data_IF_133428142973
#
_entry.id   IF_133428142973
#
_cell.length_a   1.000
_cell.length_b   1.000
_cell.length_c   1.000
_cell.angle_alpha   90.00
_cell.angle_beta   90.00
_cell.angle_gamma   90.00
#
_symmetry.space_group_name_H-M   'P 1'
#
loop_
_entity.id
_entity.type
_entity.pdbx_description
1 polymer ?
#
# COMPACT_ATOMS: atom_id res chain seq x y z
N UNK A 1 -3.55 1.27 0.26
CA UNK A 1 -2.19 0.59 0.61
C UNK A 1 -2.10 0.33 1.98
N UNK A 2 -3.07 -0.56 2.68
CA UNK A 2 -2.99 -0.81 4.28
C UNK A 2 -3.96 0.99 5.22
N UNK A 3 -3.43 0.44 6.26
CA UNK A 3 -3.78 1.52 7.03
C UNK A 3 -5.54 2.19 7.05
N UNK A 4 -6.22 1.82 6.19
CA UNK A 4 -7.19 2.37 6.28
C UNK A 4 -8.21 2.58 7.24
N UNK A 5 -8.33 1.73 8.31
CA UNK A 5 -9.03 1.26 9.77
C UNK A 5 -7.96 0.80 10.61
N UNK A 6 -7.48 1.72 11.06
CA UNK A 6 -7.05 1.15 12.29
C UNK A 6 -7.97 0.19 13.21
N UNK A 7 -6.72 -0.61 13.34
CA UNK A 7 -7.45 -1.99 14.46
C UNK A 7 -6.39 -2.75 15.07
N UNK A 8 -4.67 -2.31 15.05
CA UNK A 8 -4.14 -3.32 16.19
C UNK A 8 -4.11 -2.87 17.53
N UNK A 9 -4.66 -2.01 17.59
CA UNK A 9 -4.92 -1.31 19.43
C UNK A 9 -6.75 -1.22 19.76
N UNK A 10 -7.37 -2.00 19.25
CA UNK A 10 -9.08 -1.87 19.30
C UNK A 10 -9.46 -3.50 19.69
N UNK A 11 -10.15 -3.63 20.70
CA UNK A 11 -10.87 -4.96 20.90
C UNK A 11 -11.55 -5.61 19.50
N UNK A 12 -11.98 -6.64 19.15
CA UNK A 12 -12.57 -7.85 18.16
C UNK A 12 -14.30 -6.72 17.72
N UNK A 13 -14.64 -6.52 18.60
CA UNK A 13 -15.98 -5.95 19.01
C UNK A 13 -15.95 -4.57 17.91
N UNK A 14 -14.95 -3.90 18.44
CA UNK A 14 -15.10 -2.69 17.42
C UNK A 14 -14.60 -2.97 16.21
N UNK A 15 -13.52 -3.75 16.06
CA UNK A 15 -12.93 -4.06 14.69
C UNK A 15 -13.90 -4.63 14.02
N UNK A 16 -14.68 -5.81 14.24
CA UNK A 16 -15.96 -6.03 13.34
C UNK A 16 -17.15 -4.81 13.37
N UNK A 17 -17.31 -4.13 13.96
CA UNK A 17 -18.24 -3.12 13.77
C UNK A 17 -17.38 -2.18 12.44
N UNK A 18 -16.19 -1.85 12.39
CA UNK A 18 -15.20 -1.14 11.93
C UNK A 18 -15.52 -2.15 10.12
N UNK A 19 -15.63 -3.18 10.49
CA UNK A 19 -15.14 -3.81 9.17
C UNK A 19 -16.80 -3.86 8.36
N UNK A 20 -17.57 -4.63 9.23
CA UNK A 20 -19.28 -4.26 8.69
C UNK A 20 -19.44 -3.10 8.44
N UNK A 21 -18.82 -1.55 9.01
CA UNK A 21 -19.56 -0.14 7.80
C UNK A 21 -18.06 0.28 6.83
N UNK A 22 -17.15 -0.55 6.63
CA UNK A 22 -15.62 -0.68 5.34
C UNK A 22 -17.07 -1.57 4.20
N UNK A 23 -17.53 -2.74 4.49
CA UNK A 23 -18.31 -3.41 3.34
C UNK A 23 -19.54 -2.86 3.25
N UNK A 24 -20.24 -2.33 3.70
CA UNK A 24 -22.31 -2.00 4.09
C UNK A 24 -22.01 -0.15 3.52
N UNK A 25 -21.23 0.17 3.48
CA UNK A 25 -20.86 1.69 3.41
C UNK A 25 -19.88 2.45 2.28
N UNK A 26 -18.82 1.71 2.39
CA UNK A 26 -17.79 2.49 1.32
C UNK A 26 -17.98 1.62 0.75
N UNK A 27 -17.31 0.06 0.84
CA UNK A 27 -16.92 -0.62 -0.43
C UNK A 27 -17.92 -1.48 -0.32
N UNK A 28 -19.15 -1.13 -0.81
CA UNK A 28 -20.47 -2.00 -0.84
C UNK A 28 -19.93 -2.90 -2.43
N UNK A 29 -19.72 -4.20 -2.17
CA UNK A 29 -19.73 -4.98 -2.57
C UNK A 29 -21.38 -5.64 -3.01
N UNK A 30 -22.01 -5.65 -4.27
CA UNK A 30 -22.90 -6.85 -4.09
C UNK A 30 -22.43 -7.72 -5.22
N UNK A 31 -22.16 -8.73 -5.19
CA UNK A 31 -21.57 -9.97 -5.43
C UNK A 31 -22.13 -9.99 -7.07
N UNK A 32 -21.19 -10.54 -7.98
CA UNK A 32 -21.20 -11.75 -9.23
C UNK A 32 -21.74 -10.92 -10.44
N UNK A 33 -21.30 -9.74 -10.80
CA UNK A 33 -20.62 -9.11 -12.28
C UNK A 33 -19.13 -9.13 -12.46
N UNK A 34 -19.36 -9.86 -13.90
CA UNK A 34 -17.90 -10.09 -14.41
C UNK A 34 -17.25 -8.41 -14.53
N UNK A 35 -18.39 -7.45 -14.71
CA UNK A 35 -17.96 -6.36 -15.04
C UNK A 35 -17.26 -5.61 -13.84
N UNK A 36 -17.03 -5.77 -12.71
CA UNK A 36 -16.94 -5.10 -11.16
C UNK A 36 -15.58 -4.68 -11.05
N UNK A 37 -15.06 -4.17 -10.49
CA UNK A 37 -13.42 -3.91 -10.59
C UNK A 37 -13.09 -4.90 -9.24
N UNK A 38 -11.78 -5.25 -9.71
CA UNK A 38 -11.47 -6.19 -9.03
C UNK A 38 -11.37 -5.38 -7.17
N UNK A 39 -11.25 -5.97 -6.23
CA UNK A 39 -10.88 -5.48 -5.21
C UNK A 39 -9.75 -5.72 -4.30
N UNK A 40 -8.75 -5.13 -4.35
CA UNK A 40 -7.39 -5.57 -3.78
C UNK A 40 -7.01 -4.74 -2.31
N UNK A 41 -7.23 -5.72 -1.13
CA UNK A 41 -6.66 -5.71 0.13
C UNK A 41 -5.24 -5.37 0.64
N UNK A 42 -4.73 -4.79 1.67
CA UNK A 42 -3.16 -4.75 1.59
C UNK A 42 -3.59 -4.60 3.16
N UNK A 43 -2.66 -5.09 3.60
CA UNK A 43 -2.77 -4.66 5.00
C UNK A 43 -1.58 -3.83 5.81
N UNK A 44 -1.88 -2.81 6.59
CA UNK A 44 -0.51 -2.03 6.93
C UNK A 44 -0.38 -2.07 8.48
N UNK A 45 0.90 -1.37 8.91
CA UNK A 45 0.77 -1.63 10.22
C UNK A 45 -0.01 -0.87 10.98
N UNK A 46 -1.12 -0.45 10.99
CA UNK A 46 -2.34 -0.01 11.62
C UNK A 46 -2.90 -0.72 11.88
N UNK A 47 -2.91 -2.12 11.07
CA UNK A 47 -4.25 -2.91 11.01
C UNK A 47 -3.54 -4.28 11.70
N UNK A 48 -2.65 -5.04 11.34
CA UNK A 48 -1.68 -6.12 11.90
C UNK A 48 -0.40 -6.16 12.85
N UNK A 49 0.04 -4.98 12.88
CA UNK A 49 1.29 -4.48 13.53
C UNK A 49 2.21 -4.67 12.53
N UNK A 50 3.79 -3.98 13.30
CA UNK A 50 4.74 -4.83 12.40
C UNK A 50 5.16 -5.70 12.91
N UNK A 51 6.14 -7.04 12.37
CA UNK A 51 6.88 -8.25 12.60
C UNK A 51 6.97 -8.24 14.15
N UNK A 52 7.56 -7.28 14.78
CA UNK A 52 7.94 -7.41 16.49
C UNK A 52 6.82 -7.46 17.58
N UNK A 53 5.19 -6.55 16.63
CA UNK A 53 4.11 -7.25 17.85
C UNK A 53 2.86 -7.94 16.99
N UNK A 54 3.41 -8.28 15.47
CA UNK A 54 2.24 -9.15 14.82
C UNK A 54 1.62 -10.05 15.36
N UNK A 55 -0.01 -10.44 16.12
CA UNK A 55 0.05 -11.74 16.71
C UNK A 55 -1.48 -12.73 15.56
N UNK A 56 -1.45 -13.89 16.28
CA UNK A 56 -2.10 -14.33 15.50
C UNK A 56 -4.22 -14.03 15.49
N UNK A 57 -4.23 -13.75 16.97
CA UNK A 57 -5.39 -13.01 16.60
C UNK A 57 -5.37 -11.89 15.83
N UNK A 58 -4.52 -10.81 15.87
CA UNK A 58 -4.68 -9.53 15.05
C UNK A 58 -4.63 -10.24 13.03
N UNK A 59 -3.59 -11.40 12.75
CA UNK A 59 -3.65 -11.52 11.70
C UNK A 59 -4.86 -12.75 10.88
N UNK A 60 -5.66 -13.61 12.28
CA UNK A 60 -6.53 -14.16 11.85
C UNK A 60 -7.71 -13.25 11.55
N UNK A 61 -8.19 -12.54 12.11
CA UNK A 61 -9.48 -11.16 12.12
C UNK A 61 -9.31 -10.41 10.61
N UNK A 62 -8.02 -9.94 10.54
CA UNK A 62 -7.55 -9.41 9.05
C UNK A 62 -8.22 -10.36 8.07
N UNK A 63 -7.62 -11.30 8.20
CA UNK A 63 -7.59 -12.24 6.91
C UNK A 63 -8.85 -12.58 6.63
N UNK A 64 -9.88 -13.13 7.41
CA UNK A 64 -11.56 -13.21 7.71
C UNK A 64 -12.28 -12.13 6.94
N UNK A 65 -11.76 -11.18 6.75
CA UNK A 65 -12.50 -9.44 6.66
C UNK A 65 -12.46 -9.61 5.83
N UNK A 66 -10.61 -8.95 5.55
CA UNK A 66 -10.06 -8.39 4.17
C UNK A 66 -9.48 -9.61 3.23
N UNK A 67 -9.04 -10.80 3.76
CA UNK A 67 -8.31 -11.62 2.90
C UNK A 67 -7.20 -11.62 3.17
N UNK A 68 -6.55 -12.76 2.33
CA UNK A 68 -5.25 -13.42 2.77
C UNK A 68 -4.06 -12.52 2.62
N UNK A 69 -3.17 -11.92 3.24
CA UNK A 69 -2.29 -11.05 3.36
C UNK A 69 -0.79 -11.16 2.30
N UNK A 70 -0.78 -12.67 2.07
CA UNK A 70 0.08 -13.11 0.70
C UNK A 70 -0.96 -13.72 -0.13
N UNK A 71 -0.93 -13.21 -1.89
CA UNK A 71 -1.31 -14.01 -2.66
C UNK A 71 -0.80 -13.54 -4.52
N UNK A 72 -0.98 -14.47 -5.32
CA UNK A 72 -0.87 -14.40 -6.68
C UNK A 72 -2.17 -13.85 -7.70
N UNK A 73 -2.47 -12.74 -7.89
CA UNK A 73 -3.77 -13.18 -9.04
C UNK A 73 -3.35 -13.05 -10.62
N UNK A 74 -3.15 -13.84 -11.27
CA UNK A 74 -2.76 -13.78 -12.59
C UNK A 74 -3.87 -14.07 -13.71
N UNK A 75 -4.21 -12.75 -14.44
CA UNK A 75 -5.04 -12.51 -15.71
C UNK A 75 -4.53 -13.85 -17.25
N UNK A 76 -4.94 -13.80 -17.66
CA UNK A 76 -4.83 -14.99 -18.92
C UNK A 76 -4.21 -14.05 -19.92
N UNK A 77 -3.36 -14.37 -21.19
CA UNK A 77 -3.10 -13.52 -22.27
C UNK A 77 -4.25 -13.48 -22.91
N UNK A 78 -4.17 -12.45 -23.66
CA UNK A 78 -4.59 -12.40 -24.85
C UNK A 78 -3.99 -11.86 -26.03
N UNK A 79 -4.73 -11.98 -27.23
CA UNK A 79 -4.16 -11.71 -28.55
C UNK A 79 -3.52 -10.50 -28.98
N UNK A 80 -3.59 -9.38 -27.69
CA UNK A 80 -2.91 -7.90 -27.60
C UNK A 80 -1.99 -8.15 -26.72
N UNK A 81 -2.45 -8.40 -25.94
CA UNK A 81 -0.99 -8.44 -24.50
C UNK A 81 -0.34 -9.60 -23.95
N UNK A 82 0.55 -9.59 -23.25
CA UNK A 82 0.83 -11.15 -22.18
C UNK A 82 0.41 -11.47 -21.15
N UNK A 83 0.49 -12.32 -20.21
CA UNK A 83 -1.10 -12.28 -18.95
C UNK A 83 0.04 -11.41 -18.08
N UNK A 84 -0.96 -10.74 -17.37
CA UNK A 84 -0.63 -9.97 -16.38
C UNK A 84 0.11 -10.74 -14.62
N UNK A 85 0.67 -10.19 -13.87
CA UNK A 85 0.83 -10.91 -12.91
C UNK A 85 0.37 -9.30 -11.48
N UNK A 86 -0.19 -9.87 -10.32
CA UNK A 86 -0.45 -8.78 -9.75
C UNK A 86 0.13 -9.63 -8.36
N UNK A 87 1.11 -9.07 -7.26
CA UNK A 87 1.39 -9.83 -6.43
C UNK A 87 1.22 -8.62 -5.43
N UNK A 88 0.56 -9.86 -3.79
CA UNK A 88 0.00 -8.62 -2.71
C UNK A 88 1.36 -9.15 -1.92
N UNK A 89 2.01 -8.91 -1.26
CA UNK A 89 2.56 -9.10 -0.05
C UNK A 89 2.52 -8.05 1.61
N UNK A 90 2.80 -9.22 2.77
CA UNK A 90 2.56 -8.91 4.02
C UNK A 90 4.32 -8.41 4.49
N UNK A 91 4.84 -7.50 3.71
CA UNK A 91 5.93 -6.34 3.74
C UNK A 91 6.03 -6.18 5.26
N UNK A 92 5.46 -6.23 6.17
CA UNK A 92 5.56 -5.81 7.72
C UNK A 92 5.52 -6.99 8.35
N UNK A 93 6.25 -8.48 7.84
CA UNK A 93 6.25 -9.36 8.17
C UNK A 93 7.99 -9.59 8.24
N UNK A 94 8.41 -9.01 6.64
CA UNK A 94 9.86 -9.42 6.34
C UNK A 94 10.92 -9.01 7.26
N UNK A 95 10.92 -7.62 7.80
CA UNK A 95 12.06 -7.29 8.62
C UNK A 95 11.48 -8.52 9.95
N UNK A 96 12.61 -7.64 10.72
CA UNK A 96 13.07 -8.31 12.28
C UNK A 96 13.43 -7.61 13.02
N UNK A 97 13.53 -8.27 14.49
CA UNK A 97 13.37 -9.70 14.84
C UNK A 97 11.63 -9.45 14.52
N UNK A 98 11.10 -11.00 14.57
CA UNK A 98 9.49 -10.90 14.94
C UNK A 98 9.04 -11.26 16.16
N UNK A 99 7.96 -11.03 16.49
CA UNK A 99 7.30 -11.67 18.04
C UNK A 99 7.04 -13.03 17.47
N UNK A 100 6.21 -13.14 16.55
CA UNK A 100 5.65 -14.36 15.95
C UNK A 100 6.30 -15.04 14.77
N UNK A 101 7.47 -15.76 14.87
CA UNK A 101 8.62 -15.94 13.44
C UNK A 101 7.70 -16.63 12.40
N UNK A 102 6.22 -17.32 12.71
CA UNK A 102 5.78 -18.02 12.07
C UNK A 102 5.28 -16.86 10.36
N UNK A 103 4.92 -16.00 10.99
CA UNK A 103 4.10 -14.55 9.71
C UNK A 103 5.50 -14.35 8.70
N UNK A 104 6.57 -14.13 9.16
CA UNK A 104 8.09 -14.06 8.54
C UNK A 104 8.20 -15.51 7.22
N UNK A 105 8.37 -16.53 7.94
CA UNK A 105 8.32 -17.92 7.71
C UNK A 105 7.20 -18.04 6.73
N UNK A 106 6.36 -17.72 6.97
CA UNK A 106 5.03 -17.99 5.72
C UNK A 106 5.14 -16.88 4.73
N UNK A 107 5.67 -15.65 4.59
CA UNK A 107 5.72 -14.81 3.52
C UNK A 107 7.17 -15.16 2.82
N UNK A 108 7.98 -15.60 3.47
CA UNK A 108 9.38 -15.77 3.03
C UNK A 108 9.38 -17.04 1.82
N UNK A 109 8.47 -18.09 2.45
CA UNK A 109 7.98 -19.79 1.44
C UNK A 109 7.34 -18.93 0.52
N UNK A 110 6.25 -17.96 0.68
CA UNK A 110 5.64 -17.30 -0.43
C UNK A 110 6.46 -16.76 -1.45
N UNK A 111 7.27 -15.90 -1.20
CA UNK A 111 8.37 -15.29 -2.13
C UNK A 111 9.08 -16.39 -2.88
N UNK A 112 9.61 -17.11 -1.97
CA UNK A 112 9.86 -18.56 -2.74
C UNK A 112 9.78 -19.54 -3.86
N UNK A 113 8.12 -19.37 -3.43
CA UNK A 113 7.34 -19.50 -4.59
C UNK A 113 6.93 -19.18 -5.89
N UNK A 114 7.50 -17.75 -5.70
CA UNK A 114 7.19 -16.60 -6.91
C UNK A 114 7.99 -17.28 -7.52
N UNK A 115 9.53 -16.97 -6.86
CA UNK A 115 10.72 -16.79 -7.40
C UNK A 115 10.77 -18.32 -8.19
N UNK A 116 9.93 -19.50 -8.04
CA UNK A 116 9.88 -20.68 -8.86
C UNK A 116 9.23 -21.08 -9.91
N UNK A 117 8.33 -19.70 -9.98
CA UNK A 117 7.70 -19.65 -11.26
C UNK A 117 8.00 -19.67 -12.17
N UNK A 118 7.30 -20.13 -13.53
CA UNK A 118 7.88 -19.83 -15.00
C UNK A 118 6.49 -18.46 -15.47
N UNK A 119 6.47 -17.71 -14.63
CA UNK A 119 5.45 -16.41 -15.37
C UNK A 119 6.63 -15.24 -15.97
N UNK A 120 6.42 -14.97 -17.08
CA UNK A 120 6.91 -14.16 -18.04
C UNK A 120 6.32 -13.22 -18.54
N UNK A 121 5.72 -12.05 -18.03
CA UNK A 121 4.58 -10.77 -18.14
C UNK A 121 4.99 -9.65 -17.34
N UNK A 122 4.65 -8.52 -17.19
CA UNK A 122 4.57 -7.75 -16.06
C UNK A 122 3.60 -7.69 -15.11
N UNK A 123 4.41 -7.26 -13.77
CA UNK A 123 4.25 -7.09 -12.84
C UNK A 123 3.98 -6.91 -11.91
N UNK A 124 2.67 -6.47 -11.56
CA UNK A 124 2.10 -4.96 -9.83
C UNK A 124 2.24 -5.99 -8.69
N UNK A 125 3.50 -4.84 -8.29
CA UNK A 125 3.74 -5.91 -6.64
C UNK A 125 2.95 -4.57 -5.86
N UNK A 126 2.07 -5.19 -4.88
CA UNK A 126 1.29 -4.25 -3.65
C UNK A 126 2.30 -5.06 -2.49
N UNK A 127 2.98 -3.58 -1.84
CA UNK A 127 3.67 -3.64 -0.61
C UNK A 127 2.53 -2.80 0.17
N UNK A 128 2.48 -2.58 1.59
CA UNK A 128 2.29 -1.77 2.39
C UNK A 128 3.42 -0.80 2.76
N UNK A 129 4.43 -1.48 3.34
CA UNK A 129 6.13 -0.68 3.51
C UNK A 129 6.81 -0.75 2.01
N UNK A 130 7.37 0.81 2.06
CA UNK A 130 8.04 0.93 0.87
C UNK A 130 9.30 0.43 0.98
N UNK A 131 9.77 -0.09 -0.69
CA UNK A 131 11.12 -0.68 -0.22
C UNK A 131 12.38 0.23 0.11
N UNK A 132 13.56 -0.39 0.06
CA UNK A 132 15.00 0.31 0.81
C UNK A 132 15.40 1.25 -0.02
N UNK A 133 15.33 2.38 0.03
CA UNK A 133 16.24 3.73 -0.75
C UNK A 133 17.35 4.25 -0.03
N UNK A 134 18.34 4.68 -1.05
CA UNK A 134 19.23 5.56 -0.77
C UNK A 134 18.81 7.06 0.10
N UNK A 135 19.57 7.26 1.20
CA UNK A 135 19.06 8.67 2.14
C UNK A 135 19.27 10.23 0.91
N UNK A 136 17.99 11.14 0.81
CA UNK A 136 17.86 11.79 0.08
C UNK A 136 17.06 11.18 -1.52
N UNK A 137 16.55 10.44 -1.43
CA UNK A 137 15.82 10.20 -2.90
C UNK A 137 14.32 10.19 -2.43
N UNK A 138 13.87 9.72 -1.21
CA UNK A 138 13.12 10.14 -0.45
C UNK A 138 12.86 11.07 0.49
N UNK A 139 11.59 11.30 1.08
CA UNK A 139 11.66 12.29 2.23
C UNK A 139 12.10 11.81 3.41
N UNK A 140 11.57 10.74 4.13
CA UNK A 140 12.03 9.86 5.07
C UNK A 140 12.94 8.96 4.27
N UNK A 141 14.21 8.78 5.03
CA UNK A 141 15.21 7.48 5.45
C UNK A 141 14.60 5.96 6.00
N UNK A 142 15.70 5.14 5.78
CA UNK A 142 15.27 4.17 5.96
C UNK A 142 15.76 3.86 7.58
N UNK A 143 14.69 3.88 8.37
CA UNK A 143 14.51 4.11 9.91
C UNK A 143 14.16 2.78 10.47
N UNK A 144 14.86 1.73 11.45
CA UNK A 144 14.77 1.09 12.35
C UNK A 144 14.40 1.36 13.65
N UNK A 145 13.35 0.85 14.50
CA UNK A 145 12.79 1.00 15.66
C UNK A 145 12.74 0.24 16.80
N UNK A 146 12.85 -0.34 17.71
CA UNK A 146 12.21 -1.46 18.34
C UNK A 146 12.19 -1.50 20.25
N UNK A 147 11.41 -2.52 20.41
CA UNK A 147 11.04 -2.05 21.31
C UNK A 147 12.34 -2.88 22.73
N UNK A 148 11.96 -1.79 24.10
CA UNK A 148 12.85 -2.63 24.53
C UNK A 148 13.04 -4.45 24.99
N UNK A 149 12.17 -4.97 24.77
CA UNK A 149 12.47 -6.60 24.73
C UNK A 149 13.30 -7.37 23.74
N UNK A 150 13.63 -6.36 22.10
CA UNK A 150 14.46 -6.41 20.82
C UNK A 150 13.92 -6.82 19.71
N UNK A 151 12.01 -6.57 20.06
CA UNK A 151 11.63 -6.85 18.59
C UNK A 151 11.08 -5.72 17.99
N UNK A 152 11.20 -6.02 16.26
CA UNK A 152 10.83 -4.53 15.34
C UNK A 152 9.42 -4.25 16.12
N UNK A 153 9.90 -2.88 16.39
CA UNK A 153 8.68 -1.75 16.96
C UNK A 153 7.82 -1.18 15.54
N UNK A 154 8.74 -0.63 14.77
CA UNK A 154 8.33 0.29 13.84
C UNK A 154 9.74 0.46 12.79
N UNK A 155 9.72 0.76 11.43
CA UNK A 155 10.03 1.22 9.83
C UNK A 155 9.60 2.15 9.04
N UNK A 156 10.44 2.77 8.32
CA UNK A 156 10.26 3.66 7.71
C UNK A 156 10.07 3.12 5.96
N UNK A 157 11.21 1.95 6.04
CA UNK A 157 11.17 1.07 4.60
C UNK A 157 11.92 -0.10 4.83
N UNK A 158 11.31 -0.79 3.92
CA UNK A 158 12.32 -2.35 4.28
C UNK A 158 13.54 -2.35 4.10
N UNK A 159 14.37 -3.27 4.74
CA UNK A 159 16.00 -2.93 4.92
C UNK A 159 16.38 -3.84 2.77
N UNK A 160 17.67 -2.83 2.96
CA UNK A 160 17.70 -3.43 2.08
C UNK A 160 17.77 -5.05 1.32
N UNK A 161 18.14 -5.97 2.33
CA UNK A 161 18.40 -7.41 1.88
C UNK A 161 16.78 -7.62 1.76
N UNK A 162 16.02 -7.26 2.32
CA UNK A 162 14.61 -7.89 1.88
C UNK A 162 13.87 -7.00 0.92
N UNK A 163 14.17 -5.92 0.48
CA UNK A 163 14.12 -5.16 -0.66
C UNK A 163 15.05 -6.19 -2.28
N UNK A 164 15.75 -5.83 -2.01
CA UNK A 164 16.93 -7.00 -3.23
C UNK A 164 16.00 -8.52 -3.23
N UNK A 165 15.84 -8.99 -1.96
CA UNK A 165 15.24 -10.64 -2.64
C UNK A 165 13.75 -10.76 -2.72
N UNK A 166 12.98 -9.19 -2.79
CA UNK A 166 11.49 -9.16 -3.13
C UNK A 166 12.08 -8.78 -4.88
N UNK A 167 12.92 -7.85 -5.06
CA UNK A 167 12.86 -6.97 -6.13
C UNK A 167 13.42 -8.53 -7.16
N UNK A 168 14.66 -9.31 -6.48
CA UNK A 168 14.89 -10.48 -7.13
C UNK A 168 13.59 -11.67 -7.57
N UNK A 169 12.93 -11.69 -6.58
CA UNK A 169 12.24 -12.39 -6.59
C UNK A 169 10.71 -12.55 -7.68
N UNK A 170 10.11 -11.48 -7.45
CA UNK A 170 9.11 -10.88 -8.10
C UNK A 170 9.54 -10.29 -9.55
N UNK A 171 10.39 -9.43 -10.24
CA UNK A 171 10.62 -8.92 -11.48
C UNK A 171 11.65 -9.81 -11.99
N UNK A 172 12.43 -10.57 -11.52
CA UNK A 172 13.57 -11.21 -11.96
C UNK A 172 14.41 -10.66 -12.65
N UNK A 173 15.74 -10.58 -12.79
CA UNK A 173 16.70 -9.98 -13.35
C UNK A 173 16.45 -10.27 -15.02
N UNK A 174 16.79 -9.22 -15.75
CA UNK A 174 16.74 -9.61 -17.20
C UNK A 174 14.97 -9.79 -17.62
N UNK A 175 14.34 -9.69 -17.08
CA UNK A 175 12.66 -9.94 -17.38
C UNK A 175 12.57 -8.47 -18.16
N UNK A 176 11.85 -8.28 -19.51
CA UNK A 176 11.56 -7.76 -20.11
C UNK A 176 10.79 -6.76 -20.00
N UNK A 177 9.66 -6.98 -19.05
CA UNK A 177 8.58 -6.65 -18.49
C UNK A 177 8.48 -5.68 -17.82
N UNK A 178 9.86 -5.81 -17.23
CA UNK A 178 9.92 -4.44 -15.57
C UNK A 178 8.12 -4.78 -14.90
N UNK A 179 8.23 -3.82 -13.82
CA UNK A 179 6.80 -3.98 -13.51
C UNK A 179 6.76 -2.32 -12.54
N UNK A 180 5.91 -1.98 -11.78
CA UNK A 180 5.44 -1.35 -10.99
C UNK A 180 5.51 -1.75 -9.52
N UNK A 181 5.76 -0.78 -8.93
CA UNK A 181 5.35 -1.28 -7.25
C UNK A 181 4.76 -0.30 -6.73
N UNK A 182 3.42 -0.46 -5.73
CA UNK A 182 2.81 0.42 -4.89
C UNK A 182 2.81 0.26 -4.23
N UNK A 183 3.12 0.61 -3.22
CA UNK A 183 3.32 1.61 -1.43
C UNK A 183 2.79 2.71 -0.81
N UNK A 184 2.32 2.34 0.26
CA UNK A 184 1.76 3.39 1.59
C UNK A 184 2.93 3.78 2.43
N UNK A 185 2.34 3.94 3.39
CA UNK A 185 2.64 4.23 4.60
C UNK A 185 3.98 5.54 4.94
N UNK A 186 4.69 5.91 3.74
CA UNK A 186 5.51 7.22 4.14
C UNK A 186 5.09 8.73 3.92
N UNK A 187 3.39 8.70 3.65
CA UNK A 187 2.83 10.04 3.86
C UNK A 187 2.83 10.91 2.87
N UNK A 188 4.19 11.06 2.60
CA UNK A 188 4.60 12.32 1.54
C UNK A 188 4.42 11.74 0.60
N UNK A 189 4.96 10.72 0.19
CA UNK A 189 4.91 10.06 -1.40
C UNK A 189 6.34 10.15 -1.40
N UNK A 190 6.60 9.26 -2.58
CA UNK A 190 7.82 9.52 -3.47
C UNK A 190 8.12 8.48 -5.06
N UNK A 191 8.48 8.56 -5.57
CA UNK A 191 8.18 7.74 -7.05
C UNK A 191 9.94 7.28 -7.09
N UNK A 192 9.86 6.25 -7.40
CA UNK A 192 11.29 5.56 -7.53
C UNK A 192 11.55 4.51 -8.84
N UNK A 193 12.46 4.59 -9.42
CA UNK A 193 13.35 3.69 -10.12
C UNK A 193 14.03 2.83 -9.53
N UNK A 194 14.11 1.59 -10.02
CA UNK A 194 15.02 0.19 -9.66
C UNK A 194 15.35 -0.30 -10.88
N UNK A 195 16.83 0.07 -11.08
CA UNK A 195 17.55 -0.44 -12.39
C UNK A 195 18.37 -1.59 -11.48
N UNK A 196 18.19 -3.04 -12.62
CA UNK A 196 19.11 -4.07 -11.81
C UNK A 196 21.01 -3.52 -12.49
N UNK A 197 21.33 -4.12 -11.83
CA UNK A 197 22.81 -3.21 -11.96
C UNK A 197 23.48 -4.67 -12.39
N UNK A 198 24.26 -5.34 -13.75
CA UNK A 198 24.70 -6.85 -14.03
C UNK A 198 26.33 -6.38 -13.28
N UNK A 199 26.67 -6.00 -12.66
CA UNK A 199 28.02 -5.71 -12.48
C UNK A 199 28.42 -5.97 -11.29
N UNK A 200 27.23 -5.64 -10.25
CA UNK A 200 26.96 -5.48 -8.46
C UNK A 200 26.04 -6.74 -8.47
N UNK A 201 25.38 -7.03 -9.38
CA UNK A 201 24.32 -8.01 -9.21
C UNK A 201 23.15 -7.41 -8.55
N UNK A 202 22.55 -6.57 -8.20
CA UNK A 202 22.22 -5.61 -7.13
C UNK A 202 20.99 -4.48 -8.13
N UNK A 203 19.97 -4.48 -7.63
CA UNK A 203 18.69 -3.29 -8.12
C UNK A 203 19.20 -2.01 -7.09
N UNK A 204 19.28 -0.96 -8.01
CA UNK A 204 19.92 0.41 -7.52
C UNK A 204 18.46 1.28 -7.88
N UNK A 205 18.26 1.62 -6.54
CA UNK A 205 17.27 3.02 -6.39
C UNK A 205 17.77 4.85 -6.89
N UNK A 206 16.89 4.93 -7.95
CA UNK A 206 17.05 6.01 -8.19
C UNK A 206 15.67 7.12 -8.50
N UNK A 207 16.37 8.46 -8.22
CA UNK A 207 15.05 9.65 -8.51
C UNK A 207 14.06 9.00 -9.74
N UNK A 208 12.87 9.39 -10.02
CA UNK A 208 12.29 9.10 -10.67
C UNK A 208 12.48 10.18 -11.96
N UNK A 209 12.78 10.15 -13.27
CA UNK A 209 13.15 11.38 -14.17
C UNK A 209 11.78 12.24 -14.82
N UNK A 210 11.11 10.73 -14.97
CA UNK A 210 9.57 10.83 -15.83
C UNK A 210 8.41 10.42 -14.98
N UNK A 211 7.23 10.80 -15.35
CA UNK A 211 5.56 10.24 -14.67
C UNK A 211 6.05 9.31 -15.69
N UNK A 212 6.83 8.75 -16.51
CA UNK A 212 6.42 7.65 -17.64
C UNK A 212 7.45 6.76 -17.20
N UNK A 213 7.09 5.29 -16.58
CA UNK A 213 8.05 4.00 -16.21
C UNK A 213 8.18 3.63 -17.60
N UNK A 214 9.47 2.82 -18.23
CA UNK A 214 9.74 2.00 -19.45
C UNK A 214 9.83 1.29 -19.13
N UNK A 215 9.51 -0.39 -19.34
CA UNK A 215 10.60 -1.98 -19.47
C UNK A 215 11.98 -1.75 -19.72
N UNK A 216 12.48 -2.04 -18.96
CA UNK A 216 12.67 -3.16 -17.84
C UNK A 216 12.85 -2.70 -16.35
N UNK A 217 12.30 -1.25 -16.36
CA UNK A 217 12.53 -0.70 -15.20
C UNK A 217 11.58 -1.24 -14.24
N UNK A 218 12.16 -1.35 -12.82
CA UNK A 218 10.73 -1.31 -12.00
C UNK A 218 10.40 0.38 -11.55
N UNK A 219 9.47 0.70 -11.62
CA UNK A 219 9.19 2.26 -10.53
C UNK A 219 7.96 1.17 -9.27
N UNK A 220 8.49 2.09 -8.29
CA UNK A 220 8.07 1.91 -7.13
C UNK A 220 7.19 3.25 -7.08
N UNK A 221 5.86 3.32 -6.61
CA UNK A 221 4.97 4.45 -6.33
C UNK A 221 4.48 4.22 -4.88
N UNK A 222 5.25 5.46 -3.96
CA UNK A 222 4.81 5.22 -2.86
C UNK A 222 3.32 6.48 -2.55
N UNK A 223 2.51 5.59 -2.25
CA UNK A 223 1.33 6.71 -2.64
C UNK A 223 1.31 7.80 -1.41
N UNK A 224 1.62 9.18 -2.12
CA UNK A 224 0.91 10.34 -0.73
C UNK A 224 -0.30 10.37 -0.31
N UNK A 225 -0.09 10.40 1.37
CA UNK A 225 -1.41 9.69 2.09
C UNK A 225 -2.81 10.86 2.18
N UNK A 226 -4.10 9.89 1.93
CA UNK A 226 -5.32 10.38 2.23
C UNK A 226 -5.47 10.95 3.18
N UNK A 227 -4.83 11.49 4.77
CA UNK A 227 -5.26 11.97 5.59
C UNK A 227 -4.89 13.57 5.01
N UNK A 228 -6.11 14.26 5.26
CA UNK A 228 -6.01 15.76 5.47
C UNK A 228 -4.48 16.67 5.38
N UNK A 229 -3.93 16.39 6.80
CA UNK A 229 -2.52 17.35 6.36
C UNK A 229 -1.42 16.89 5.31
N UNK A 230 -1.65 15.86 4.42
CA UNK A 230 -1.20 15.51 3.35
C UNK A 230 -1.78 15.62 2.17
N UNK A 231 -3.28 16.56 2.16
CA UNK A 231 -3.53 16.74 1.15
C UNK A 231 -4.91 16.10 0.56
N UNK A 232 -4.68 14.74 1.27
CA UNK A 232 -6.09 13.90 1.01
C UNK A 232 -5.80 12.88 -0.57
N UNK A 233 -4.42 12.43 -0.59
CA UNK A 233 -4.62 12.15 -2.18
C UNK A 233 -4.94 10.60 -2.56
N UNK A 234 -5.54 10.30 -3.47
CA UNK A 234 -5.72 8.87 -4.04
C UNK A 234 -4.51 8.79 -5.13
N UNK A 235 -4.87 7.42 -5.67
CA UNK A 235 -3.80 7.74 -6.88
C UNK A 235 -4.29 6.91 -7.77
N UNK A 236 -3.99 7.40 -9.30
CA UNK A 236 -4.36 6.45 -10.36
C UNK A 236 -3.18 6.13 -11.37
N UNK A 237 -2.76 4.70 -11.31
CA UNK A 237 -1.86 4.08 -12.30
C UNK A 237 -3.05 3.47 -13.29
N UNK A 238 -2.10 3.81 -14.80
CA UNK A 238 -2.84 3.00 -16.37
C UNK A 238 -1.33 2.71 -16.40
N UNK A 239 -1.58 1.29 -16.93
CA UNK A 239 -0.66 0.63 -17.94
C UNK A 239 -1.08 0.84 -19.25
N UNK A 240 0.04 0.70 -20.31
CA UNK A 240 -0.45 0.51 -21.51
C UNK A 240 0.52 -0.29 -22.09
N UNK A 241 0.30 -0.71 -23.36
CA UNK A 241 0.83 -1.96 -23.76
C UNK A 241 0.99 -1.47 -25.13
N UNK A 242 2.54 -1.05 -26.11
CA UNK A 242 3.09 -1.14 -27.31
C UNK A 242 2.97 -2.05 -27.80
N UNK A 243 2.36 -2.85 -29.03
CA UNK A 243 2.51 -3.76 -29.36
C UNK A 243 3.85 -3.31 -30.57
N UNK A 244 3.94 -2.66 -30.78
CA UNK A 244 4.99 -2.26 -31.90
C UNK A 244 6.67 -2.13 -30.71
N UNK A 245 6.58 -2.03 -29.88
CA UNK A 245 8.10 -2.08 -29.23
C UNK A 245 7.92 -3.19 -27.99
N UNK A 246 6.57 -4.13 -28.06
CA UNK A 246 6.30 -5.15 -27.05
C UNK A 246 6.71 -4.76 -25.57
N UNK A 247 6.50 -3.08 -25.23
CA UNK A 247 6.67 -3.04 -23.97
C UNK A 247 5.70 -2.36 -23.28
N UNK A 248 6.04 -2.44 -21.94
CA UNK A 248 4.24 -1.98 -21.00
C UNK A 248 5.52 -0.10 -20.53
N UNK A 249 4.24 0.58 -20.50
CA UNK A 249 4.51 1.73 -20.05
C UNK A 249 3.36 1.98 -18.97
N UNK A 250 3.83 2.77 -17.69
CA UNK A 250 3.03 2.79 -16.77
C UNK A 250 3.32 3.78 -16.40
N UNK A 251 2.13 4.99 -16.34
CA UNK A 251 1.79 6.35 -15.79
C UNK A 251 0.88 6.29 -14.72
N UNK A 252 1.58 7.17 -13.07
CA UNK A 252 0.50 7.41 -12.14
C UNK A 252 0.54 8.94 -12.59
N UNK A 253 -0.65 9.32 -11.56
CA UNK A 253 -0.94 10.68 -11.01
C UNK A 253 -1.97 10.59 -9.75
N UNK A 254 -1.40 11.51 -8.84
CA UNK A 254 -1.76 11.57 -8.05
C UNK A 254 -3.29 12.33 -7.92
N UNK A 255 -4.61 12.07 -7.31
CA UNK A 255 -5.93 12.51 -7.22
C UNK A 255 -6.16 13.35 -6.20
N UNK A 256 -5.37 15.05 -5.58
CA UNK A 256 -6.13 15.12 -4.44
C UNK A 256 -7.84 15.59 -3.94
N UNK A 257 -7.72 15.25 -3.01
CA UNK A 257 -9.14 15.85 -2.68
C UNK A 257 -9.16 16.92 -1.85
N UNK A 258 -8.33 18.02 -1.80
CA UNK A 258 -7.70 18.89 -1.25
C UNK A 258 -7.80 18.73 0.75
N UNK A 259 -7.43 20.06 1.24
CA UNK A 259 -7.87 19.68 2.76
C UNK A 259 -8.99 20.14 3.09
N UNK A 260 -9.99 19.86 3.68
CA UNK A 260 -11.37 19.97 4.27
C UNK A 260 -11.92 21.28 4.78
N UNK A 261 -11.09 22.05 4.37
CA UNK A 261 -11.36 23.43 5.71
C UNK A 261 -12.67 24.29 5.32
N UNK A 262 -13.08 23.74 3.81
CA UNK A 262 -14.37 24.78 3.67
C UNK A 262 -15.35 23.57 4.58
N UNK A 263 -15.92 22.45 4.68
CA UNK A 263 -16.61 21.57 5.72
C UNK A 263 -16.43 21.69 6.69
N UNK A 264 -15.28 21.93 7.43
CA UNK A 264 -15.15 22.55 9.24
C UNK A 264 -15.49 23.96 8.87
N UNK A 265 -15.29 24.71 7.97
CA UNK A 265 -16.15 26.44 8.05
C UNK A 265 -17.54 26.13 8.18
N UNK A 266 -18.45 25.57 7.41
CA UNK A 266 -19.53 25.29 7.33
C UNK A 266 -20.42 25.21 8.68
N UNK A 267 -19.42 23.68 9.43
CA UNK A 267 -19.99 23.10 10.20
C UNK A 267 -20.01 24.05 11.86
N UNK A 268 -18.81 24.27 11.75
CA UNK A 268 -18.52 25.84 12.68
C UNK A 268 -19.50 26.66 12.74
N UNK A 269 -19.89 27.52 11.47
CA UNK A 269 -20.62 28.54 11.45
C UNK A 269 -22.01 27.71 11.62
N UNK A 270 -22.66 26.72 11.59
CA UNK A 270 -23.91 26.63 11.71
C UNK A 270 -24.07 26.18 13.26
N UNK A 271 -23.35 25.47 13.91
CA UNK A 271 -22.93 25.82 15.64
C UNK A 271 -23.45 26.76 16.17
N UNK A 272 -22.31 27.94 15.50
CA UNK A 272 -22.61 29.37 15.92
C UNK A 272 -23.54 30.13 15.75
N UNK A 273 -24.21 29.64 14.41
CA UNK A 273 -25.54 30.07 14.24
C UNK A 273 -26.39 29.43 14.79
N UNK A 274 -26.96 28.56 15.63
CA UNK A 274 -27.69 27.71 16.10
C UNK A 274 -27.27 28.19 17.75
N UNK A 275 -26.31 28.35 18.22
CA UNK A 275 -25.84 28.53 19.51
C UNK A 275 -26.13 30.69 19.55
N UNK A 276 -26.03 31.21 18.90
CA UNK A 276 -26.85 32.65 18.63
C UNK A 276 -28.39 32.77 18.45
N UNK A 277 -28.82 31.46 17.29
CA UNK A 277 -30.35 31.98 17.77
C UNK A 277 -30.60 31.23 18.82
N UNK A 278 -30.93 30.40 19.62
CA UNK A 278 -30.36 29.72 20.85
C UNK A 278 -30.81 30.97 21.89
N UNK A 279 -29.79 31.51 22.02
CA UNK A 279 -29.39 32.60 23.07
C UNK A 279 -30.46 33.61 22.63
N UNK A 280 -30.39 33.80 21.56
CA UNK A 280 -31.49 35.30 21.20
C UNK A 280 -33.08 34.94 21.55
N UNK A 281 -33.41 34.10 21.35
CA UNK A 281 -34.28 33.01 21.68
C UNK A 281 -34.84 33.27 23.05
N UNK A 282 -33.88 32.65 23.82
CA UNK A 282 -33.93 32.97 26.12
C UNK A 282 -33.89 34.11 25.87
N UNK A 283 -32.85 35.12 25.68
CA UNK A 283 -33.16 36.57 25.67
C UNK A 283 -34.31 36.88 25.71
N UNK A 284 -35.17 36.92 24.39
CA UNK A 284 -36.71 37.44 23.93
C UNK A 284 -37.77 36.50 24.71
N UNK A 285 -37.65 35.37 25.72
CA UNK A 285 -38.42 35.03 26.51
C UNK A 285 -38.60 35.15 27.93
N UNK A 286 -37.23 35.75 28.12
CA UNK A 286 -36.60 35.65 29.75
C UNK A 286 -37.15 37.23 29.78
N UNK A 287 -37.30 38.08 28.97
CA UNK A 287 -37.73 39.35 28.74
C UNK A 287 -39.22 39.50 28.95
#
# INVERSE_FOLDING_TARGET
>A
MGDLISSQWIGDEEFYRRADRYKSRIFTHNSYSQNEPVFINISGNHDVGYNGEMTYERVNRYEQIYGKMNYVVETPATNDHPSWRFVVINSLSLDGPALEPKFQQDTLQFIESISESNFNGPTVLFSHVPLYKEEGICRDSTYFNYYSWGTLREQNHLSQESSQLLLNSVFKPGNPYGGVILTGHDHEGCITDYLYNTETEEWLSTPAVSRKAASPSVREITVRSMMGEYGGNGGLLTGHFDANSATWYFYFNLCSLGVQHIWWATKITTYISIALTTLWIILTFVN
#
